data_IF_739814633863
#
_entry.id   IF_739814633863
#
_cell.length_a   1.000
_cell.length_b   1.000
_cell.length_c   1.000
_cell.angle_alpha   90.00
_cell.angle_beta   90.00
_cell.angle_gamma   90.00
#
_symmetry.space_group_name_H-M   'P 1'
#
loop_
_entity.id
_entity.type
_entity.pdbx_description
1 polymer ?
#
# COMPACT_ATOMS: atom_id res chain seq x y z
N UNK A 1 -6.88 14.46 -8.99
CA UNK A 1 -7.80 15.32 -9.93
C UNK A 1 -7.06 14.53 -11.15
N UNK A 2 -6.29 14.04 -11.79
CA UNK A 2 -5.23 13.15 -12.63
C UNK A 2 -6.19 12.00 -13.12
N UNK A 3 -6.16 10.98 -11.91
CA UNK A 3 -6.96 10.02 -12.03
C UNK A 3 -8.27 9.84 -12.46
N UNK A 4 -9.72 11.31 -12.87
CA UNK A 4 -10.25 10.84 -12.97
C UNK A 4 -9.94 11.99 -14.92
N UNK A 5 -9.02 12.71 -15.26
CA UNK A 5 -9.03 13.45 -16.46
C UNK A 5 -8.57 12.11 -17.42
N UNK A 6 -7.46 11.15 -16.85
CA UNK A 6 -6.92 10.33 -17.55
C UNK A 6 -7.36 9.39 -18.66
N UNK A 7 -8.76 8.65 -17.91
CA UNK A 7 -9.06 7.65 -19.73
C UNK A 7 -10.07 9.04 -20.66
N UNK A 8 -10.87 9.90 -19.75
CA UNK A 8 -11.39 11.09 -20.88
C UNK A 8 -10.30 11.47 -22.03
N UNK A 9 -8.77 11.60 -21.18
CA UNK A 9 -7.99 12.66 -22.36
C UNK A 9 -6.82 11.42 -23.31
N UNK A 10 -7.07 10.43 -22.88
CA UNK A 10 -6.62 8.31 -23.61
C UNK A 10 -7.59 8.33 -24.48
N UNK A 11 -8.81 9.00 -24.53
CA UNK A 11 -9.63 9.04 -25.51
C UNK A 11 -8.77 9.88 -27.22
N UNK A 12 -8.73 11.09 -26.63
CA UNK A 12 -8.07 11.97 -27.37
C UNK A 12 -6.65 11.94 -28.31
N UNK A 13 -5.51 11.52 -27.19
CA UNK A 13 -4.15 11.13 -27.45
C UNK A 13 -3.60 10.73 -25.93
N UNK A 14 -2.92 9.87 -26.23
CA UNK A 14 -1.96 9.20 -25.27
C UNK A 14 -0.91 10.25 -24.92
N UNK A 15 -0.49 11.04 -25.67
CA UNK A 15 0.72 12.25 -25.56
C UNK A 15 0.25 13.18 -24.18
N UNK A 16 -1.04 13.50 -23.97
CA UNK A 16 -1.31 14.13 -23.69
C UNK A 16 -1.41 14.02 -22.42
N UNK A 17 -1.79 12.54 -21.47
CA UNK A 17 -1.83 12.23 -20.89
C UNK A 17 -0.35 12.06 -20.09
N UNK A 18 0.48 11.67 -21.03
CA UNK A 18 2.02 12.02 -20.19
C UNK A 18 2.33 12.79 -19.75
N UNK A 19 2.22 14.04 -20.65
CA UNK A 19 2.55 15.79 -20.84
C UNK A 19 1.74 16.37 -18.79
N UNK A 20 0.40 15.56 -19.15
CA UNK A 20 -0.47 16.45 -17.72
C UNK A 20 0.63 15.53 -16.49
N UNK A 21 0.51 14.06 -16.74
CA UNK A 21 1.87 13.31 -15.42
C UNK A 21 3.16 13.70 -15.31
N UNK A 22 3.76 14.26 -16.49
CA UNK A 22 5.32 15.23 -16.23
C UNK A 22 5.14 16.20 -15.67
N UNK A 23 3.82 17.39 -15.86
CA UNK A 23 3.81 18.22 -15.20
C UNK A 23 3.03 18.28 -13.35
N UNK A 24 2.76 17.43 -13.47
CA UNK A 24 2.02 17.09 -11.61
C UNK A 24 3.16 16.57 -11.07
N UNK A 25 3.57 15.92 -11.81
CA UNK A 25 5.70 15.30 -11.02
C UNK A 25 6.26 16.16 -10.67
N UNK A 26 6.78 16.75 -11.78
CA UNK A 26 7.55 18.42 -12.06
C UNK A 26 7.13 19.42 -10.60
N UNK A 27 5.75 19.75 -11.07
CA UNK A 27 5.24 20.55 -9.48
C UNK A 27 5.00 19.31 -8.00
N UNK A 28 5.41 18.44 -8.06
CA UNK A 28 5.48 17.72 -6.84
C UNK A 28 6.77 17.49 -6.30
N UNK A 29 7.93 16.98 -7.49
CA UNK A 29 9.22 17.42 -7.25
C UNK A 29 9.58 18.71 -7.04
N UNK A 30 9.14 19.92 -7.58
CA UNK A 30 9.62 21.35 -6.74
C UNK A 30 9.19 21.85 -5.61
N UNK A 31 7.63 21.11 -5.21
CA UNK A 31 7.50 21.38 -3.79
C UNK A 31 8.15 20.52 -3.04
N UNK A 32 8.81 19.14 -3.09
CA UNK A 32 9.83 18.32 -2.62
C UNK A 32 11.10 19.11 -2.20
N UNK A 33 11.60 19.67 -3.30
CA UNK A 33 12.67 20.37 -2.92
C UNK A 33 12.89 21.63 -2.04
N UNK A 34 11.82 22.45 -2.20
CA UNK A 34 11.32 22.90 -0.74
C UNK A 34 11.44 22.95 0.34
N UNK A 35 10.59 21.48 0.37
CA UNK A 35 10.36 21.00 1.80
C UNK A 35 11.76 19.82 2.26
N UNK A 36 12.68 19.46 0.94
CA UNK A 36 13.56 18.75 1.59
C UNK A 36 15.44 20.10 1.81
N UNK A 37 15.16 21.23 1.69
CA UNK A 37 15.82 22.37 2.00
C UNK A 37 15.78 22.42 3.81
N UNK A 38 14.70 21.63 4.07
CA UNK A 38 14.36 22.55 5.84
C UNK A 38 15.09 21.04 6.54
N UNK A 39 15.52 20.27 5.75
CA UNK A 39 15.97 18.70 6.68
C UNK A 39 17.30 18.82 6.05
N UNK A 40 17.94 19.08 7.57
CA UNK A 40 19.64 18.77 7.84
C UNK A 40 19.87 17.81 7.54
N UNK A 41 20.75 17.14 6.45
CA UNK A 41 21.04 16.07 5.87
C UNK A 41 22.20 15.70 7.16
N UNK A 42 20.86 14.15 7.38
CA UNK A 42 21.58 13.41 8.49
C UNK A 42 22.71 12.91 8.54
N UNK A 43 23.81 13.76 9.09
CA UNK A 43 25.66 13.29 9.80
C UNK A 43 25.56 11.60 9.03
N UNK A 44 26.11 11.14 7.60
CA UNK A 44 26.99 10.20 7.49
C UNK A 44 27.79 9.27 8.24
N UNK A 45 27.56 9.47 9.42
CA UNK A 45 28.32 8.45 10.59
C UNK A 45 29.15 7.55 9.93
N UNK A 46 30.44 7.30 9.54
CA UNK A 46 30.78 6.24 8.88
C UNK A 46 30.76 4.84 10.06
N UNK A 47 29.37 4.35 10.02
CA UNK A 47 28.79 3.57 10.80
C UNK A 47 29.52 2.48 10.87
N UNK A 48 30.17 2.08 11.69
CA UNK A 48 30.98 0.74 11.88
C UNK A 48 29.86 -0.59 11.43
N UNK A 49 30.48 -1.09 10.97
CA UNK A 49 29.23 -2.29 10.50
C UNK A 49 29.05 -3.01 11.38
N UNK A 50 28.52 -3.09 12.47
CA UNK A 50 27.80 -4.15 13.21
C UNK A 50 26.56 -4.95 12.86
N UNK A 51 27.15 -5.42 13.19
CA UNK A 51 26.49 -7.30 12.64
C UNK A 51 24.97 -6.80 12.88
N UNK A 52 24.28 -6.80 12.17
CA UNK A 52 22.68 -6.77 11.51
C UNK A 52 22.31 -7.61 11.95
N UNK A 53 21.56 -7.82 13.15
CA UNK A 53 21.34 -9.40 13.18
C UNK A 53 19.61 -9.17 13.25
N UNK A 54 18.79 -9.57 12.67
CA UNK A 54 17.70 -9.51 12.62
C UNK A 54 16.69 -10.19 13.71
N UNK A 55 16.34 -9.55 14.27
CA UNK A 55 15.72 -9.68 15.88
C UNK A 55 13.90 -10.56 15.46
N UNK A 56 13.49 -11.29 16.07
CA UNK A 56 12.42 -12.05 15.56
C UNK A 56 11.10 -10.98 15.58
N UNK A 57 10.72 -9.96 15.85
CA UNK A 57 10.21 -9.00 16.12
C UNK A 57 10.02 -8.48 14.52
N UNK A 58 11.66 -8.34 13.92
CA UNK A 58 11.55 -7.69 12.75
C UNK A 58 11.25 -9.29 11.56
N UNK A 59 11.67 -10.09 12.06
CA UNK A 59 10.94 -11.21 11.12
C UNK A 59 9.62 -11.30 11.21
N UNK A 60 8.59 -11.22 11.99
CA UNK A 60 6.92 -11.24 12.02
C UNK A 60 7.08 -9.47 11.31
N UNK A 61 7.64 -8.66 11.41
CA UNK A 61 7.40 -7.62 10.87
C UNK A 61 7.10 -7.74 9.41
N UNK A 62 8.24 -8.05 8.91
CA UNK A 62 9.22 -8.88 7.40
C UNK A 62 7.94 -9.76 6.68
N UNK A 63 7.71 -10.73 7.29
CA UNK A 63 6.53 -11.76 6.91
C UNK A 63 5.29 -10.54 7.18
N UNK A 64 4.92 -10.39 8.14
CA UNK A 64 3.71 -9.56 7.82
C UNK A 64 3.07 -8.16 6.66
N UNK A 65 4.54 -7.94 6.57
CA UNK A 65 4.22 -6.68 5.18
C UNK A 65 4.60 -7.49 3.61
N UNK A 66 5.34 -8.80 3.77
CA UNK A 66 5.45 -9.84 2.34
C UNK A 66 4.08 -10.11 1.95
N UNK A 67 3.29 -10.39 2.88
CA UNK A 67 1.45 -10.55 3.41
C UNK A 67 0.97 -9.56 2.54
N UNK A 68 1.28 -8.31 2.78
CA UNK A 68 0.31 -7.33 2.94
C UNK A 68 0.60 -6.77 0.97
N UNK A 69 2.08 -7.09 0.55
CA UNK A 69 2.55 -6.63 -0.62
C UNK A 69 1.76 -8.23 -1.65
N UNK A 70 1.13 -9.47 -1.08
CA UNK A 70 0.13 -10.04 -1.87
C UNK A 70 -1.32 -9.22 -2.17
N UNK A 71 -1.55 -9.15 -0.73
CA UNK A 71 -3.22 -8.77 -0.80
C UNK A 71 -3.37 -7.33 -1.17
N UNK A 72 -2.45 -6.55 -1.63
CA UNK A 72 -2.39 -5.40 -1.60
C UNK A 72 -2.46 -5.49 -3.77
N UNK A 73 -1.92 -6.25 -4.42
CA UNK A 73 -2.21 -6.40 -5.82
C UNK A 73 -3.55 -6.76 -6.66
N UNK A 74 -4.70 -7.29 -5.86
CA UNK A 74 -6.03 -7.23 -6.57
C UNK A 74 -6.67 -5.66 -6.44
N UNK A 75 -6.26 -5.00 -5.65
CA UNK A 75 -6.83 -3.19 -5.88
C UNK A 75 -5.70 -2.37 -6.58
N UNK A 76 -4.82 -3.00 -7.30
CA UNK A 76 -3.14 -2.21 -7.73
C UNK A 76 -3.46 -2.31 -9.00
N UNK A 77 -2.71 -3.94 -9.02
CA UNK A 77 -2.17 -4.16 -10.53
C UNK A 77 -3.27 -4.77 -11.16
N UNK A 78 -4.34 -5.33 -10.91
CA UNK A 78 -5.67 -6.14 -11.27
C UNK A 78 -7.17 -5.51 -11.42
N UNK A 79 -7.13 -4.18 -10.69
CA UNK A 79 -8.71 -3.70 -10.55
C UNK A 79 -9.21 -3.33 -11.69
N UNK A 80 -8.37 -2.31 -12.27
CA UNK A 80 -9.36 -1.84 -14.01
C UNK A 80 -9.88 -3.21 -14.64
N UNK A 81 -8.57 -4.17 -14.46
CA UNK A 81 -9.05 -5.46 -15.61
C UNK A 81 -9.95 -6.25 -14.84
N UNK A 82 -10.35 -6.03 -13.34
CA UNK A 82 -11.55 -6.85 -12.74
C UNK A 82 -12.46 -6.32 -13.14
N UNK A 83 -12.86 -5.20 -13.37
CA UNK A 83 -13.91 -3.96 -13.61
C UNK A 83 -14.26 -4.12 -14.89
N UNK A 84 -13.18 -4.49 -16.06
CA UNK A 84 -13.54 -4.15 -17.39
C UNK A 84 -13.56 -5.89 -18.20
N UNK A 85 -12.84 -6.73 -17.20
CA UNK A 85 -13.17 -8.18 -18.12
C UNK A 85 -14.11 -9.24 -17.16
N UNK A 86 -14.02 -8.86 -15.57
CA UNK A 86 -14.95 -9.90 -15.07
C UNK A 86 -16.71 -8.66 -15.19
N UNK A 87 -16.58 -7.94 -14.56
CA UNK A 87 -17.58 -6.98 -14.25
C UNK A 87 -18.40 -6.00 -15.53
N UNK A 88 -17.65 -6.47 -16.78
CA UNK A 88 -17.99 -5.44 -18.00
C UNK A 88 -18.28 -4.11 -17.85
N UNK A 89 -17.52 -3.82 -17.36
CA UNK A 89 -17.63 -2.09 -17.22
C UNK A 89 -16.26 -1.61 -18.35
N UNK A 90 -17.05 -0.29 -18.30
CA UNK A 90 -16.31 0.48 -19.38
C UNK A 90 -15.06 1.10 -18.91
N UNK A 91 -13.88 0.91 -19.78
CA UNK A 91 -12.67 1.22 -19.76
C UNK A 91 -12.48 2.51 -18.46
N UNK A 92 -13.15 3.63 -19.48
CA UNK A 92 -13.49 4.76 -18.50
C UNK A 92 -13.81 4.83 -16.72
N UNK A 93 -15.26 4.22 -16.56
CA UNK A 93 -15.61 4.05 -15.21
C UNK A 93 -14.92 2.85 -14.46
N UNK A 94 -14.04 2.05 -15.37
CA UNK A 94 -12.73 1.55 -14.54
C UNK A 94 -11.56 1.77 -13.88
N UNK A 95 -11.57 3.11 -14.79
CA UNK A 95 -10.06 4.17 -14.46
C UNK A 95 -10.46 5.12 -13.57
N UNK A 96 -11.69 5.65 -13.55
CA UNK A 96 -12.65 6.70 -12.72
C UNK A 96 -12.31 5.89 -11.37
N UNK A 97 -12.53 4.62 -10.92
CA UNK A 97 -12.78 3.94 -9.87
C UNK A 97 -11.44 3.83 -9.56
N UNK A 98 -10.56 3.31 -9.83
CA UNK A 98 -8.80 3.13 -9.27
C UNK A 98 -8.80 5.26 -8.97
N UNK A 99 -9.43 6.08 -9.27
CA UNK A 99 -9.46 7.43 -8.98
C UNK A 99 -9.40 7.47 -7.54
N UNK A 100 -10.22 7.08 -7.30
CA UNK A 100 -10.67 6.68 -5.57
C UNK A 100 -9.58 5.91 -4.83
N UNK A 101 -8.90 5.17 -5.42
CA UNK A 101 -7.58 4.45 -4.62
C UNK A 101 -6.57 5.72 -4.02
N UNK A 102 -6.60 6.85 -5.10
CA UNK A 102 -5.42 8.09 -5.15
C UNK A 102 -6.02 9.08 -3.83
N UNK A 103 -7.38 9.03 -4.28
CA UNK A 103 -8.19 9.80 -2.79
C UNK A 103 -7.73 9.10 -1.31
N UNK A 104 -8.18 7.94 -1.54
CA UNK A 104 -8.09 7.57 -0.51
C UNK A 104 -6.49 7.31 0.07
N UNK A 105 -5.30 7.10 -0.66
CA UNK A 105 -4.06 7.50 -0.43
C UNK A 105 -3.81 8.67 0.37
N UNK A 106 -3.83 9.77 -0.15
CA UNK A 106 -3.73 11.22 0.06
C UNK A 106 -4.11 11.27 1.51
N UNK A 107 -5.94 10.64 1.61
CA UNK A 107 -6.32 11.01 3.05
C UNK A 107 -5.46 9.97 4.12
N UNK A 108 -4.91 8.93 3.84
CA UNK A 108 -4.65 7.89 4.43
C UNK A 108 -3.28 8.42 4.79
N UNK A 109 -2.50 9.05 4.58
CA UNK A 109 -1.15 9.29 4.76
C UNK A 109 -1.68 10.82 5.81
N UNK A 110 -2.04 11.05 5.95
CA UNK A 110 -2.60 12.55 7.24
C UNK A 110 -3.08 11.73 7.95
N UNK A 111 -4.15 10.63 8.07
CA UNK A 111 -4.73 9.92 8.99
C UNK A 111 -4.12 8.91 10.01
N UNK A 112 -2.92 8.46 9.45
CA UNK A 112 -1.80 7.61 10.04
C UNK A 112 -1.41 7.88 11.55
N UNK A 113 -0.75 9.09 11.78
CA UNK A 113 -0.24 9.67 12.67
C UNK A 113 -1.46 9.88 13.83
N UNK A 114 -2.87 10.65 13.53
CA UNK A 114 -3.85 10.49 14.21
C UNK A 114 -4.60 9.30 14.54
N UNK A 115 -4.03 8.06 14.00
CA UNK A 115 -4.65 6.66 14.50
C UNK A 115 -3.99 6.35 15.33
N UNK A 116 -2.73 6.51 15.14
CA UNK A 116 -1.57 6.06 16.32
C UNK A 116 -1.17 6.80 17.46
N UNK A 117 -1.73 8.29 17.62
CA UNK A 117 -1.64 8.83 18.91
C UNK A 117 -3.05 8.58 19.65
N UNK A 118 -4.34 7.96 18.58
CA UNK A 118 -5.40 7.34 19.28
C UNK A 118 -5.38 6.67 20.08
N UNK A 119 -5.31 5.74 19.44
CA UNK A 119 -5.40 4.00 19.81
C UNK A 119 -4.24 3.06 19.78
N UNK A 120 -2.81 3.54 19.70
CA UNK A 120 -1.72 3.07 19.52
C UNK A 120 -1.09 2.51 18.58
N UNK A 121 -0.04 2.65 18.64
CA UNK A 121 0.82 1.63 17.16
C UNK A 121 0.60 0.85 16.37
N UNK A 122 0.69 -0.16 17.56
CA UNK A 122 -0.07 -1.48 17.22
C UNK A 122 -1.58 -1.87 16.54
N UNK A 123 -2.26 -1.17 17.46
CA UNK A 123 -3.76 -1.72 17.62
C UNK A 123 -4.31 -0.63 16.04
N UNK A 124 -3.47 0.47 15.77
CA UNK A 124 -3.50 1.20 14.37
C UNK A 124 -3.20 0.50 13.41
N UNK A 125 -1.86 -0.50 13.67
CA UNK A 125 -1.32 -1.06 12.27
C UNK A 125 -2.55 -2.22 12.44
N UNK A 126 -3.06 -2.85 13.36
CA UNK A 126 -4.10 -3.72 13.09
C UNK A 126 -5.32 -3.38 12.37
N UNK A 127 -5.67 -2.31 12.65
CA UNK A 127 -7.03 -1.99 12.05
C UNK A 127 -6.78 -1.34 10.40
N UNK A 128 -5.74 -0.85 10.77
CA UNK A 128 -5.54 -0.90 8.94
C UNK A 128 -5.75 -1.62 8.17
N UNK A 129 -4.67 -2.96 8.82
CA UNK A 129 -4.72 -4.42 8.04
C UNK A 129 -6.08 -4.99 7.93
N UNK A 130 -7.27 -4.56 9.04
CA UNK A 130 -8.49 -5.20 8.72
C UNK A 130 -9.59 -4.65 7.91
N UNK A 131 -9.08 -3.47 7.53
CA UNK A 131 -9.88 -2.34 6.62
C UNK A 131 -9.59 -2.60 5.23
N UNK A 132 -8.13 -3.26 5.02
CA UNK A 132 -7.46 -3.55 3.83
C UNK A 132 -8.16 -4.77 3.30
N UNK A 133 -8.11 -6.08 4.49
CA UNK A 133 -8.98 -7.25 4.37
C UNK A 133 -10.28 -7.43 4.06
N UNK A 134 -10.88 -6.42 4.79
CA UNK A 134 -12.41 -5.76 4.31
C UNK A 134 -12.27 -5.39 3.04
N UNK A 135 -11.65 -4.52 2.76
CA UNK A 135 -11.80 -4.22 1.33
C UNK A 135 -11.83 -5.51 0.18
N UNK A 136 -10.67 -6.10 0.14
CA UNK A 136 -10.42 -7.34 -0.43
C UNK A 136 -11.88 -8.18 -0.54
N UNK A 137 -12.80 -8.54 0.50
CA UNK A 137 -13.89 -9.23 0.79
C UNK A 137 -14.86 -8.13 0.15
N UNK A 138 -14.99 -6.90 0.07
CA UNK A 138 -15.85 -6.40 -0.32
C UNK A 138 -16.00 -6.59 -2.06
N UNK A 139 -14.38 -6.13 -2.18
CA UNK A 139 -14.72 -6.76 -3.65
C UNK A 139 -14.62 -8.08 -4.70
N UNK A 140 -14.62 -8.96 -3.90
CA UNK A 140 -15.26 -10.04 -3.70
C UNK A 140 -16.42 -10.22 -4.34
N UNK A 141 -17.14 -9.88 -3.04
CA UNK A 141 -18.89 -10.04 -3.19
C UNK A 141 -19.16 -8.80 -3.43
N UNK A 142 -19.08 -7.61 -4.04
CA UNK A 142 -20.14 -6.50 -4.05
C UNK A 142 -19.95 -6.55 -5.67
N UNK A 143 -21.11 -6.25 -6.57
CA UNK A 143 -21.74 -5.91 -7.37
C UNK A 143 -22.01 -5.07 -7.73
N UNK A 144 -22.69 -3.73 -6.95
CA UNK A 144 -22.94 -2.82 -6.74
C UNK A 144 -21.59 -1.80 -7.36
N UNK A 145 -21.49 -0.90 -7.93
CA UNK A 145 -20.53 0.13 -7.95
C UNK A 145 -19.96 0.79 -7.42
N UNK A 146 -20.86 1.15 -6.18
CA UNK A 146 -20.62 2.30 -5.00
C UNK A 146 -19.98 1.32 -4.03
N UNK A 147 -20.12 0.55 -4.03
CA UNK A 147 -19.64 -0.58 -3.15
C UNK A 147 -18.11 -0.94 -3.55
N UNK A 148 -17.56 -1.21 -5.10
CA UNK A 148 -16.34 -0.98 -5.36
C UNK A 148 -15.62 0.09 -5.66
N UNK A 149 -16.27 1.24 -5.34
CA UNK A 149 -15.31 2.56 -5.41
C UNK A 149 -15.09 2.68 -4.39
N UNK A 150 -15.93 2.09 -2.35
CA UNK A 150 -15.98 2.03 -1.37
C UNK A 150 -14.82 1.44 -1.28
N UNK A 151 -14.55 0.36 -1.78
CA UNK A 151 -13.91 -0.95 -1.84
C UNK A 151 -12.28 -0.64 -2.07
N UNK A 152 -12.10 -0.03 -3.20
CA UNK A 152 -11.36 0.59 -3.43
C UNK A 152 -10.49 2.12 -2.88
N UNK A 153 -11.24 2.80 -2.67
CA UNK A 153 -11.26 4.23 -1.62
C UNK A 153 -10.12 3.61 -0.10
N UNK A 154 -11.02 2.29 -0.03
CA UNK A 154 -10.75 1.48 1.56
C UNK A 154 -9.32 1.47 1.58
N UNK A 155 -8.97 0.58 0.56
CA UNK A 155 -7.45 -0.20 -0.12
C UNK A 155 -6.34 1.14 -0.37
N UNK A 156 -7.13 1.93 -0.87
CA UNK A 156 -6.10 3.62 -0.67
C UNK A 156 -5.72 3.96 0.40
N UNK A 157 -6.56 4.26 1.09
CA UNK A 157 -6.49 5.37 2.25
C UNK A 157 -5.57 4.21 3.50
N UNK A 158 -5.83 2.67 3.30
CA UNK A 158 -5.16 1.84 4.17
C UNK A 158 -3.77 1.69 3.78
N UNK A 159 -3.24 2.28 2.44
CA UNK A 159 -1.99 1.42 1.65
C UNK A 159 -1.12 2.74 2.62
N UNK A 160 -1.41 4.03 2.60
CA UNK A 160 -0.03 4.82 2.96
C UNK A 160 0.24 5.19 4.13
N UNK A 161 -0.97 4.72 5.18
CA UNK A 161 -1.07 4.55 6.55
C UNK A 161 -0.21 3.58 6.68
N UNK A 162 -0.36 1.95 6.55
CA UNK A 162 -0.19 1.12 6.34
C UNK A 162 1.82 0.90 6.63
N UNK A 163 2.14 1.82 5.22
CA UNK A 163 3.83 2.02 5.13
C UNK A 163 3.99 2.80 6.21
N UNK A 164 3.68 3.81 6.40
CA UNK A 164 3.96 4.81 8.04
C UNK A 164 4.04 4.28 9.05
N UNK A 165 2.43 3.55 9.27
CA UNK A 165 2.58 2.62 10.79
C UNK A 165 4.09 1.07 10.57
N UNK A 166 4.39 0.45 9.23
CA UNK A 166 5.11 -0.54 9.67
C UNK A 166 6.76 0.31 9.63
N UNK A 167 6.80 1.22 9.09
CA UNK A 167 8.28 2.26 9.32
C UNK A 167 8.32 2.37 10.52
N UNK A 168 7.15 3.07 11.33
CA UNK A 168 7.25 3.52 13.07
C UNK A 168 7.86 2.06 13.45
N UNK A 169 6.90 1.05 13.53
CA UNK A 169 7.05 -0.62 14.36
C UNK A 169 8.45 -0.79 13.65
N UNK A 170 9.32 -0.60 12.61
CA UNK A 170 10.44 -1.00 12.67
C UNK A 170 11.53 0.09 13.27
N UNK A 171 10.97 0.97 12.98
CA UNK A 171 12.04 2.16 14.31
C UNK A 171 11.88 1.80 15.39
N UNK A 172 10.94 1.33 15.95
CA UNK A 172 10.72 0.81 17.58
C UNK A 172 11.72 -0.34 17.35
N UNK A 173 11.82 -1.51 16.69
CA UNK A 173 12.46 -2.67 16.93
C UNK A 173 13.69 -2.75 16.87
N UNK A 174 14.25 -1.98 15.81
CA UNK A 174 15.69 -1.34 15.80
C UNK A 174 16.47 -0.68 16.23
N UNK A 175 15.64 0.59 16.38
CA UNK A 175 15.94 2.06 16.94
C UNK A 175 16.74 2.84 15.66
N UNK A 176 17.62 3.62 15.92
CA UNK A 176 17.36 5.23 15.06
C UNK A 176 18.70 4.84 14.29
N UNK A 177 19.44 3.86 14.58
CA UNK A 177 20.81 3.86 14.10
C UNK A 177 20.46 2.28 13.09
N UNK A 178 19.96 1.75 12.94
CA UNK A 178 19.35 0.35 12.67
C UNK A 178 18.60 0.67 11.24
N UNK A 179 17.79 1.88 11.60
CA UNK A 179 16.28 1.99 11.13
C UNK A 179 16.60 1.98 9.58
N UNK A 180 16.96 2.91 8.95
CA UNK A 180 17.77 2.71 7.68
C UNK A 180 17.81 1.66 7.02
N UNK A 181 18.60 0.72 7.48
CA UNK A 181 18.68 -0.75 6.99
C UNK A 181 17.66 -1.67 6.60
N UNK A 182 16.37 -1.74 7.93
CA UNK A 182 15.38 -2.68 8.60
C UNK A 182 14.24 -1.73 7.46
N UNK A 183 14.52 -0.45 7.17
CA UNK A 183 13.23 0.20 6.07
C UNK A 183 13.38 -0.05 4.76
N UNK A 184 14.74 0.07 3.95
CA UNK A 184 14.79 -0.31 2.98
C UNK A 184 15.42 -2.23 3.00
N UNK A 185 15.11 -2.92 3.93
CA UNK A 185 15.04 -4.47 4.01
C UNK A 185 13.38 -4.78 3.63
N UNK A 186 12.77 -3.84 4.20
CA UNK A 186 11.26 -4.16 4.61
C UNK A 186 10.47 -3.44 3.55
N UNK A 187 10.99 -2.60 2.09
CA UNK A 187 11.12 -1.50 1.43
C UNK A 187 10.86 -3.01 0.24
N UNK A 188 12.05 -3.87 0.39
CA UNK A 188 12.67 -4.41 -0.81
C UNK A 188 11.80 -5.86 -0.46
N UNK A 189 11.35 -6.24 0.46
CA UNK A 189 10.63 -7.38 0.85
C UNK A 189 9.72 -7.37 -0.31
N UNK A 190 8.74 -6.36 0.16
CA UNK A 190 7.73 -6.08 -0.18
C UNK A 190 7.88 -5.88 -1.63
N UNK A 191 8.37 -5.23 -2.49
CA UNK A 191 8.90 -5.07 -3.93
C UNK A 191 9.22 -6.84 -4.36
N UNK A 192 9.45 -7.46 -3.56
CA UNK A 192 10.01 -8.96 -4.59
C UNK A 192 8.56 -9.73 -4.40
N UNK A 193 8.23 -9.74 -2.75
CA UNK A 193 6.84 -10.31 -2.89
C UNK A 193 5.54 -9.40 -3.73
N UNK A 194 6.03 -8.48 -3.98
CA UNK A 194 4.49 -8.20 -4.77
C UNK A 194 5.14 -8.57 -6.66
N UNK A 195 6.44 -8.59 -7.11
CA UNK A 195 6.84 -9.08 -8.42
C UNK A 195 7.00 -10.23 -8.55
N UNK A 196 6.95 -10.96 -7.51
CA UNK A 196 6.48 -12.66 -7.59
C UNK A 196 5.13 -13.12 -7.98
N UNK A 197 4.23 -12.35 -6.86
CA UNK A 197 2.85 -12.83 -6.65
C UNK A 197 2.20 -11.80 -7.99
N UNK A 198 2.57 -11.15 -8.62
CA UNK A 198 1.91 -10.56 -9.48
C UNK A 198 1.97 -11.63 -10.73
N UNK A 199 2.97 -12.35 -10.87
CA UNK A 199 3.63 -12.76 -12.02
C UNK A 199 2.53 -14.42 -11.83
N UNK A 200 2.54 -14.58 -10.07
CA UNK A 200 2.15 -15.80 -10.03
C UNK A 200 0.47 -15.71 -10.12
N UNK A 201 0.14 -14.26 -9.50
CA UNK A 201 -1.68 -14.24 -10.10
C UNK A 201 -2.01 -14.11 -11.59
N UNK A 202 -1.26 -13.47 -12.23
CA UNK A 202 -1.29 -13.70 -13.69
C UNK A 202 -1.41 -14.95 -14.26
N UNK A 203 -0.61 -15.39 -13.69
CA UNK A 203 -0.58 -17.03 -14.51
C UNK A 203 -2.15 -18.05 -13.83
N UNK A 204 -2.33 -17.77 -12.48
CA UNK A 204 -3.79 -18.35 -12.00
C UNK A 204 -4.77 -17.49 -12.35
N UNK A 205 -5.00 -16.64 -12.94
CA UNK A 205 -6.21 -15.69 -13.17
C UNK A 205 -6.60 -16.50 -13.86
N UNK A 206 -6.09 -17.40 -14.79
CA UNK A 206 -6.69 -17.69 -15.86
C UNK A 206 -7.67 -18.99 -15.91
N UNK A 207 -7.35 -19.57 -14.21
CA UNK A 207 -7.89 -20.70 -14.20
C UNK A 207 -8.80 -20.41 -12.46
N UNK A 208 -8.41 -19.75 -11.92
CA UNK A 208 -9.46 -19.25 -10.46
C UNK A 208 -10.31 -18.46 -10.87
N UNK A 209 -10.39 -17.05 -11.51
CA UNK A 209 -11.06 -15.98 -11.64
C UNK A 209 -10.88 -14.66 -10.69
N UNK A 210 -11.73 -13.75 -10.84
CA UNK A 210 -11.10 -12.45 -9.99
C UNK A 210 -11.56 -12.75 -8.48
N UNK A 211 -12.58 -13.46 -8.18
CA UNK A 211 -13.51 -13.72 -7.39
C UNK A 211 -12.53 -14.44 -6.25
N UNK A 212 -11.95 -15.67 -6.49
CA UNK A 212 -11.07 -16.14 -5.98
C UNK A 212 -9.75 -15.27 -5.65
N UNK A 213 -8.97 -14.59 -6.72
CA UNK A 213 -8.24 -13.75 -6.58
C UNK A 213 -8.14 -12.79 -5.41
N UNK A 214 -9.06 -12.24 -4.78
CA UNK A 214 -9.73 -11.21 -4.21
C UNK A 214 -9.95 -11.80 -2.73
N UNK A 215 -10.39 -12.90 -2.75
CA UNK A 215 -10.49 -14.05 -1.63
C UNK A 215 -9.12 -14.23 -0.93
N UNK A 216 -8.29 -14.54 -1.76
CA UNK A 216 -6.57 -14.91 -1.62
C UNK A 216 -5.97 -13.71 -0.80
N UNK A 217 -6.37 -12.26 -1.61
CA UNK A 217 -5.93 -11.21 -0.98
C UNK A 217 -6.30 -10.91 0.32
N UNK A 218 -7.70 -10.98 0.40
CA UNK A 218 -8.41 -10.75 1.76
C UNK A 218 -7.37 -11.70 2.84
N UNK A 219 -7.34 -13.16 2.64
CA UNK A 219 -7.05 -14.12 3.37
C UNK A 219 -5.64 -13.46 3.83
N UNK A 220 -4.53 -13.46 3.14
CA UNK A 220 -3.20 -12.79 2.97
C UNK A 220 -3.14 -11.60 3.55
N UNK A 221 -4.14 -10.63 3.92
CA UNK A 221 -4.06 -9.70 4.79
C UNK A 221 -4.96 -10.20 5.98
N UNK A 222 -5.42 -10.71 6.41
CA UNK A 222 -5.82 -11.76 7.70
C UNK A 222 -4.71 -12.23 8.06
N UNK A 223 -4.16 -13.40 7.09
CA UNK A 223 -2.73 -13.76 7.73
C UNK A 223 -1.47 -13.06 8.36
N UNK A 224 -1.41 -11.94 7.34
CA UNK A 224 -0.09 -10.82 7.77
C UNK A 224 -1.06 -9.91 9.40
N UNK A 225 -2.28 -10.02 9.78
CA UNK A 225 -2.61 -9.35 10.64
C UNK A 225 -1.98 -10.25 11.91
N UNK A 226 -2.35 -11.81 11.78
CA UNK A 226 -2.38 -12.69 12.42
C UNK A 226 -0.75 -12.74 12.90
N UNK A 227 -0.19 -12.53 12.00
CA UNK A 227 1.88 -12.95 12.07
C UNK A 227 2.01 -11.43 12.96
N UNK A 228 1.14 -10.18 12.76
CA UNK A 228 1.68 -9.36 13.43
C UNK A 228 1.78 -9.17 15.38
N UNK A 229 0.35 -10.02 15.43
CA UNK A 229 -0.38 -10.23 16.98
C UNK A 229 0.74 -10.00 17.65
N UNK A 230 2.25 -11.00 17.62
CA UNK A 230 3.43 -11.35 18.59
C UNK A 230 4.10 -10.14 18.94
N UNK A 231 3.84 -9.07 18.37
CA UNK A 231 4.63 -7.42 18.23
C UNK A 231 4.26 -6.92 19.59
N UNK A 232 4.87 -6.77 20.58
CA UNK A 232 4.88 -6.19 21.45
C UNK A 232 4.12 -4.46 21.42
N UNK A 233 3.19 -3.70 22.05
CA UNK A 233 3.00 -2.71 21.70
C UNK A 233 3.56 -1.50 22.32
N UNK A 234 3.72 -0.82 21.91
CA UNK A 234 4.51 0.31 22.28
C UNK A 234 4.52 1.24 23.47
N UNK A 235 3.35 0.94 24.13
CA UNK A 235 2.65 1.48 25.43
C UNK A 235 3.51 0.79 26.73
N UNK A 236 4.08 -0.39 26.17
CA UNK A 236 5.06 -1.35 27.57
C UNK A 236 6.16 -1.07 27.94
N UNK A 237 6.62 0.10 28.21
CA UNK A 237 7.79 0.49 28.65
C UNK A 237 7.72 1.90 29.20
#
# INVERSE_FOLDING_TARGET
MCCFTLPYVAHFSITYVWILLFAMSFVGFVFALFGLKTLNPARRELQKEQKFLISPFLWFLLISYALNAIGYLGHTLFWVDYLALDLHKSSMLAGASWAFFGIGSAFGALGSGMLESKIGLKNAHILVLLLKALSCFLAAYAREFFWLDVSVFLMGFTTTGNVALTNALALHIVGKEAFARASSILTLNFAIFQAVFSLLFTYLLSFLGYFWLFIICGAALVMSLVVLLPIKDSRAL
#
